data_IF_414638627833
#
_entry.id   IF_414638627833
#
_cell.length_a   1.000
_cell.length_b   1.000
_cell.length_c   1.000
_cell.angle_alpha   90.00
_cell.angle_beta   90.00
_cell.angle_gamma   90.00
#
_symmetry.space_group_name_H-M   'P 1'
#
loop_
_entity.id
_entity.type
_entity.pdbx_description
1 polymer ?
#
# COMPACT_ATOMS: atom_id res chain seq x y z
N UNK A 1 44.01 44.40 57.14
CA UNK A 1 45.27 43.23 56.08
C UNK A 1 45.42 41.64 56.88
N UNK A 2 44.86 41.03 56.08
CA UNK A 2 44.26 39.23 56.65
C UNK A 2 44.79 38.90 55.57
N UNK A 3 45.95 38.27 55.18
CA UNK A 3 46.99 37.13 55.07
C UNK A 3 46.25 35.95 54.84
N UNK A 4 45.49 35.73 53.75
CA UNK A 4 45.42 34.23 53.68
C UNK A 4 46.36 33.57 52.88
N UNK A 5 46.72 32.49 54.32
CA UNK A 5 47.69 31.38 53.62
C UNK A 5 46.45 30.36 53.26
N UNK A 6 47.11 30.05 51.92
CA UNK A 6 46.25 28.53 50.92
C UNK A 6 47.36 28.03 51.06
N UNK A 7 47.16 27.08 52.03
CA UNK A 7 47.26 25.70 52.35
C UNK A 7 47.48 24.93 50.91
N UNK A 8 48.28 24.50 50.33
CA UNK A 8 48.34 23.72 49.29
C UNK A 8 48.68 22.21 49.94
N UNK A 9 47.25 21.66 50.00
CA UNK A 9 47.41 20.09 50.25
C UNK A 9 47.94 19.23 48.77
N UNK A 10 49.17 18.76 48.90
CA UNK A 10 49.97 18.10 48.26
C UNK A 10 49.14 16.70 48.23
N UNK A 11 47.98 16.63 47.60
CA UNK A 11 47.56 14.75 47.46
C UNK A 11 48.73 14.08 46.56
N UNK A 12 49.17 13.50 47.46
CA UNK A 12 50.24 12.28 46.73
C UNK A 12 49.17 11.40 45.72
N UNK A 13 48.73 12.16 44.48
CA UNK A 13 48.35 11.65 43.21
C UNK A 13 49.62 10.36 42.51
N UNK A 14 48.84 9.36 42.90
CA UNK A 14 49.61 8.36 41.94
C UNK A 14 49.00 8.24 40.59
N UNK A 15 50.46 8.61 39.95
CA UNK A 15 49.91 8.73 39.02
C UNK A 15 50.05 6.91 37.70
N UNK A 16 48.33 6.76 37.54
CA UNK A 16 47.80 6.13 37.15
C UNK A 16 48.47 5.63 35.52
N UNK A 17 49.20 4.97 35.71
CA UNK A 17 50.06 5.08 34.47
C UNK A 17 48.71 3.85 33.39
N UNK A 18 48.27 5.48 32.34
CA UNK A 18 47.18 4.52 31.67
C UNK A 18 48.41 4.12 30.52
N UNK A 19 48.32 2.74 29.90
CA UNK A 19 48.36 1.96 29.17
C UNK A 19 48.02 2.18 27.65
N UNK A 20 48.53 3.14 27.03
CA UNK A 20 48.04 3.41 25.93
C UNK A 20 48.65 2.94 24.87
N UNK A 21 47.83 2.05 23.79
CA UNK A 21 48.09 1.65 22.40
C UNK A 21 48.12 2.27 21.22
N UNK A 22 48.97 3.11 21.04
CA UNK A 22 48.99 3.81 19.68
C UNK A 22 49.24 2.82 18.46
N UNK A 23 48.05 2.51 17.85
CA UNK A 23 48.32 1.78 16.34
C UNK A 23 48.57 2.88 15.68
N UNK A 24 49.14 2.69 14.76
CA UNK A 24 49.43 3.47 12.77
C UNK A 24 49.88 2.40 11.75
N UNK A 25 48.95 2.74 10.69
CA UNK A 25 49.18 2.17 9.54
C UNK A 25 50.14 3.03 8.53
N UNK A 26 50.76 2.08 7.98
CA UNK A 26 52.20 1.98 7.46
C UNK A 26 52.05 1.15 6.23
N UNK A 27 52.07 2.34 4.63
CA UNK A 27 52.49 1.81 3.30
C UNK A 27 53.78 1.66 3.13
N UNK A 28 54.57 0.62 2.89
CA UNK A 28 56.13 0.74 2.20
C UNK A 28 56.89 1.12 3.35
N UNK A 29 56.68 0.82 5.01
CA UNK A 29 57.53 1.60 6.24
C UNK A 29 57.34 3.04 6.02
N UNK A 30 56.33 3.96 5.23
CA UNK A 30 55.94 5.16 5.84
C UNK A 30 54.57 5.19 6.45
N UNK A 31 54.60 5.92 7.63
CA UNK A 31 53.65 6.78 8.15
C UNK A 31 52.74 7.37 7.12
N UNK A 32 51.47 7.33 7.16
CA UNK A 32 49.83 7.82 6.69
C UNK A 32 50.23 9.06 6.89
N UNK A 33 50.59 9.97 6.54
CA UNK A 33 50.04 11.73 6.62
C UNK A 33 48.70 11.79 6.36
N UNK A 34 48.13 12.97 7.37
CA UNK A 34 46.67 13.71 6.53
C UNK A 34 46.70 13.94 5.55
N UNK A 35 47.42 14.03 4.79
CA UNK A 35 47.26 14.35 3.47
C UNK A 35 47.38 13.14 2.52
N UNK A 36 47.81 12.02 3.05
CA UNK A 36 47.27 11.13 2.34
C UNK A 36 45.84 10.70 2.26
N UNK A 37 44.92 10.88 2.86
CA UNK A 37 43.43 10.38 3.18
C UNK A 37 43.28 11.23 2.28
N UNK A 38 43.19 12.19 1.96
CA UNK A 38 42.72 13.05 1.29
C UNK A 38 42.56 12.18 -0.61
N UNK A 39 43.55 11.75 -0.87
CA UNK A 39 43.65 10.56 -2.22
C UNK A 39 43.50 8.90 -2.18
N UNK A 40 42.57 9.10 -0.96
CA UNK A 40 42.13 7.97 -0.62
C UNK A 40 40.35 7.94 -0.98
N UNK A 41 40.30 7.00 -2.22
CA UNK A 41 38.77 7.08 -2.41
C UNK A 41 37.51 6.91 -1.87
N UNK A 42 36.42 7.48 -1.64
CA UNK A 42 35.26 7.17 -0.76
C UNK A 42 34.51 6.05 -1.57
N UNK A 43 34.15 5.03 -0.76
CA UNK A 43 33.44 3.80 -1.43
C UNK A 43 32.46 3.19 -0.34
N UNK A 44 31.65 2.81 -0.23
CA UNK A 44 30.69 2.02 0.51
C UNK A 44 31.26 0.98 1.14
N UNK A 45 31.55 1.07 2.41
CA UNK A 45 31.84 -0.32 3.22
C UNK A 45 30.63 -1.27 3.16
N UNK A 46 29.55 -1.35 3.22
CA UNK A 46 28.27 -1.94 3.34
C UNK A 46 27.85 -1.85 1.62
N UNK A 47 27.29 -3.06 1.32
CA UNK A 47 26.31 -3.38 0.03
C UNK A 47 25.30 -3.15 0.77
N UNK A 48 24.41 -1.74 0.02
CA UNK A 48 23.34 -1.63 0.27
C UNK A 48 22.05 -2.89 -0.18
N UNK A 49 22.41 -3.47 -1.03
CA UNK A 49 21.77 -4.98 -1.70
C UNK A 49 21.62 -5.86 -0.74
N UNK A 50 23.18 -6.75 -0.29
CA UNK A 50 23.07 -8.03 0.60
C UNK A 50 23.28 -7.54 2.01
N UNK A 51 23.40 -6.10 2.93
CA UNK A 51 23.78 -5.72 3.80
C UNK A 51 25.19 -6.37 3.93
N UNK A 52 26.00 -6.97 3.11
CA UNK A 52 27.33 -7.33 3.06
C UNK A 52 28.15 -6.53 3.45
N UNK A 53 29.73 -6.79 4.15
CA UNK A 53 30.94 -5.76 4.31
C UNK A 53 31.80 -6.36 2.76
N UNK A 54 31.70 -5.09 1.81
CA UNK A 54 32.47 -4.85 0.99
C UNK A 54 34.13 -5.43 0.69
N UNK A 55 34.40 -5.14 2.06
CA UNK A 55 35.65 -5.58 2.46
C UNK A 55 36.46 -5.77 3.87
N UNK A 56 37.52 -5.24 4.60
CA UNK A 56 37.85 -5.83 5.60
C UNK A 56 37.67 -3.75 6.44
N UNK A 57 36.96 -3.93 7.39
CA UNK A 57 37.56 -2.94 8.16
C UNK A 57 38.90 -2.40 8.91
N UNK A 58 39.89 -1.42 8.73
CA UNK A 58 41.10 -1.75 8.97
C UNK A 58 41.34 -1.03 10.45
N UNK A 59 39.99 0.78 10.37
CA UNK A 59 40.05 1.27 11.71
C UNK A 59 39.00 2.83 11.48
N UNK A 60 39.39 3.61 12.46
CA UNK A 60 38.52 4.21 11.91
C UNK A 60 39.04 6.28 12.62
N UNK A 61 38.72 6.81 12.11
CA UNK A 61 39.71 8.17 12.63
C UNK A 61 38.54 9.20 12.57
N UNK A 62 38.82 10.64 13.95
CA UNK A 62 37.78 11.60 13.52
C UNK A 62 38.53 12.88 12.81
N UNK A 63 37.99 12.46 11.63
CA UNK A 63 38.39 13.60 10.33
C UNK A 63 36.50 14.18 9.73
N UNK A 64 37.03 15.48 10.66
CA UNK A 64 35.29 16.17 9.97
C UNK A 64 35.36 16.51 8.72
N UNK A 65 35.18 16.55 7.78
CA UNK A 65 35.13 17.45 6.47
C UNK A 65 33.84 18.41 6.46
N UNK A 66 33.50 18.79 5.29
CA UNK A 66 32.83 19.81 5.34
C UNK A 66 31.61 18.74 3.95
N UNK A 67 31.63 17.79 4.38
CA UNK A 67 30.92 16.89 3.35
C UNK A 67 30.12 15.86 4.28
N UNK A 68 30.75 16.05 5.68
CA UNK A 68 30.20 15.31 6.34
C UNK A 68 28.64 15.14 6.70
N UNK A 69 27.68 14.31 7.26
CA UNK A 69 26.71 14.37 7.82
C UNK A 69 26.54 15.23 9.12
N UNK A 70 25.32 15.69 9.31
CA UNK A 70 24.82 16.74 10.41
C UNK A 70 24.09 15.32 11.67
N UNK A 71 24.42 14.16 11.28
CA UNK A 71 24.27 13.72 12.55
C UNK A 71 26.05 12.74 13.09
N UNK A 72 25.94 11.68 14.24
CA UNK A 72 27.02 11.13 14.66
C UNK A 72 27.26 10.65 13.63
N UNK A 73 28.74 10.42 13.17
CA UNK A 73 29.34 9.43 12.09
C UNK A 73 30.80 9.08 12.56
N UNK A 74 31.39 7.63 12.00
CA UNK A 74 32.95 7.46 11.70
C UNK A 74 33.26 7.50 10.26
N UNK A 75 34.54 7.76 10.23
CA UNK A 75 35.28 8.44 9.06
C UNK A 75 35.65 6.72 9.34
N UNK A 76 35.48 5.61 8.60
CA UNK A 76 36.13 3.88 8.56
C UNK A 76 37.22 3.48 7.10
N UNK A 77 38.35 3.36 7.64
CA UNK A 77 39.81 2.75 7.00
C UNK A 77 39.40 1.80 5.97
N UNK A 78 38.85 1.22 5.31
CA UNK A 78 38.42 -0.14 4.66
C UNK A 78 39.45 -0.93 3.44
N UNK A 79 39.76 -1.75 3.22
CA UNK A 79 40.74 -2.53 2.49
C UNK A 79 39.66 -3.32 1.56
N UNK A 80 40.15 -3.19 0.19
CA UNK A 80 39.69 -4.29 -0.82
C UNK A 80 40.83 -4.77 -1.73
N UNK A 81 40.74 -6.04 -2.07
CA UNK A 81 42.41 -6.50 -2.77
C UNK A 81 43.60 -5.90 -2.38
N UNK A 82 43.79 -5.03 -2.85
CA UNK A 82 45.42 -3.90 -3.00
C UNK A 82 44.87 -2.23 -2.79
N UNK A 83 43.70 -2.33 -2.38
CA UNK A 83 43.28 -0.79 -2.31
C UNK A 83 43.13 -0.44 -1.35
N UNK A 84 42.76 1.17 -0.69
CA UNK A 84 42.31 0.97 0.52
C UNK A 84 41.10 2.24 -0.12
N UNK A 85 40.11 2.28 0.82
CA UNK A 85 38.98 3.14 0.58
C UNK A 85 38.50 4.05 2.22
N UNK A 86 37.85 4.84 1.90
CA UNK A 86 37.11 5.66 2.96
C UNK A 86 35.65 4.99 3.13
N UNK A 87 35.09 5.05 4.47
CA UNK A 87 33.78 5.19 4.12
C UNK A 87 33.59 6.13 5.39
N UNK A 88 32.25 6.78 5.35
CA UNK A 88 31.34 7.04 6.32
C UNK A 88 30.02 6.30 6.64
N UNK A 89 30.28 6.40 8.37
CA UNK A 89 29.33 4.90 8.86
C UNK A 89 28.63 6.00 9.68
N UNK A 90 27.44 6.07 9.28
CA UNK A 90 26.73 6.47 10.68
C UNK A 90 25.54 5.19 11.41
N UNK A 91 24.71 5.78 12.29
CA UNK A 91 23.93 4.40 12.60
C UNK A 91 22.68 4.37 11.52
N UNK A 92 22.42 2.87 12.28
CA UNK A 92 21.31 2.09 11.36
C UNK A 92 20.02 3.26 11.05
N UNK A 93 19.55 3.82 12.01
CA UNK A 93 18.81 5.01 12.03
C UNK A 93 18.95 6.28 11.03
N UNK A 94 20.14 6.12 11.08
CA UNK A 94 20.35 7.60 9.81
C UNK A 94 21.21 7.61 8.21
N UNK A 95 20.87 5.89 8.27
CA UNK A 95 21.43 5.51 7.03
C UNK A 95 20.10 5.50 6.39
N UNK A 96 20.77 6.68 5.27
CA UNK A 96 19.42 6.62 3.94
C UNK A 96 19.18 4.61 3.22
N UNK A 97 20.54 4.14 2.89
CA UNK A 97 20.53 3.08 2.07
C UNK A 97 19.52 2.24 3.03
N UNK A 98 20.10 2.28 4.41
CA UNK A 98 18.79 1.28 5.44
C UNK A 98 17.59 1.50 5.36
N UNK A 99 17.22 2.64 5.23
CA UNK A 99 15.90 3.23 5.41
C UNK A 99 15.24 2.89 4.08
N UNK A 100 15.76 3.35 2.92
CA UNK A 100 15.23 2.93 2.04
C UNK A 100 14.83 1.13 1.69
N UNK A 101 15.90 0.39 2.39
CA UNK A 101 15.77 -0.75 2.10
C UNK A 101 14.52 -1.46 2.93
N UNK A 102 14.41 -0.83 4.58
CA UNK A 102 13.43 -1.44 5.23
C UNK A 102 12.20 -0.58 4.51
N UNK A 103 11.72 0.63 3.43
CA UNK A 103 10.98 1.25 3.16
C UNK A 103 10.33 0.26 1.90
N UNK A 104 11.31 -0.17 0.93
CA UNK A 104 11.30 -0.78 -0.29
C UNK A 104 10.56 -2.39 0.37
N UNK A 105 10.74 -2.85 1.89
CA UNK A 105 10.79 -4.51 2.31
C UNK A 105 9.01 -4.01 2.70
N UNK A 106 9.11 -2.82 3.50
CA UNK A 106 7.82 -2.37 3.86
C UNK A 106 6.71 -2.23 2.92
N UNK A 107 6.80 -1.59 2.01
CA UNK A 107 5.78 -1.68 0.93
C UNK A 107 5.55 -2.79 0.13
N UNK A 108 6.47 -3.68 -0.01
CA UNK A 108 6.21 -4.91 -0.33
C UNK A 108 4.85 -5.76 0.13
N UNK A 109 5.46 -5.80 1.76
CA UNK A 109 4.99 -6.39 2.75
C UNK A 109 3.21 -5.97 2.20
N UNK A 110 3.37 -4.53 2.17
CA UNK A 110 1.96 -4.49 2.54
C UNK A 110 1.24 -4.75 0.93
N UNK A 111 2.31 -4.55 0.24
CA UNK A 111 1.33 -4.60 -1.47
C UNK A 111 0.72 -6.55 -1.28
N UNK A 112 1.69 -7.42 -0.77
CA UNK A 112 1.36 -8.93 -0.61
C UNK A 112 0.41 -9.17 0.46
N UNK A 113 0.00 -8.48 1.46
CA UNK A 113 -1.05 -8.13 2.53
C UNK A 113 -2.17 -7.61 1.59
N UNK A 114 -2.12 -6.60 0.69
CA UNK A 114 -3.47 -6.03 -0.14
C UNK A 114 -3.70 -7.27 -1.29
N UNK A 115 -2.75 -7.57 -2.05
CA UNK A 115 -3.04 -8.72 -3.00
C UNK A 115 -3.76 -9.61 -2.42
N UNK A 116 -3.79 -10.59 -1.58
CA UNK A 116 -3.80 -11.78 -0.26
C UNK A 116 -5.66 -11.35 -0.47
N UNK A 117 -5.14 -9.98 0.19
CA UNK A 117 -7.01 -9.73 0.93
C UNK A 117 -7.83 -9.73 -0.98
N UNK A 118 -7.44 -8.77 -1.47
CA UNK A 118 -8.29 -8.80 -2.93
C UNK A 118 -8.55 -10.11 -3.38
N UNK A 119 -7.88 -11.19 -3.39
CA UNK A 119 -7.79 -12.33 -4.06
C UNK A 119 -8.89 -13.53 -3.41
N UNK A 120 -8.60 -13.87 -1.99
CA UNK A 120 -9.87 -13.80 -1.39
C UNK A 120 -11.00 -13.12 -1.26
N UNK A 121 -11.12 -12.26 -1.54
CA UNK A 121 -12.61 -11.51 -1.63
C UNK A 121 -13.01 -11.83 -2.69
N UNK A 122 -12.13 -11.82 -4.02
CA UNK A 122 -12.62 -11.88 -5.61
C UNK A 122 -12.84 -13.81 -5.56
N UNK A 123 -12.68 -14.41 -4.87
CA UNK A 123 -12.66 -15.92 -4.27
C UNK A 123 -14.29 -16.21 -3.68
N UNK A 124 -14.63 -15.35 -3.22
CA UNK A 124 -15.92 -15.11 -2.78
C UNK A 124 -16.19 -15.34 -1.50
N UNK A 125 -14.92 -14.73 -0.56
CA UNK A 125 -15.17 -15.09 1.06
C UNK A 125 -15.42 -13.55 0.96
N UNK A 126 -16.52 -13.72 2.35
CA UNK A 126 -16.75 -12.21 2.67
C UNK A 126 -15.64 -11.97 4.04
N UNK A 127 -15.31 -10.75 3.64
CA UNK A 127 -14.17 -9.84 4.73
C UNK A 127 -15.26 -9.61 6.28
N UNK A 128 -14.59 -9.43 6.82
CA UNK A 128 -15.05 -8.34 8.59
C UNK A 128 -14.08 -7.17 8.21
N UNK A 129 -14.56 -5.99 8.18
CA UNK A 129 -13.70 -4.99 8.25
C UNK A 129 -13.99 -4.04 9.33
N UNK A 130 -12.73 -3.44 10.20
CA UNK A 130 -12.59 -2.81 11.38
C UNK A 130 -11.77 -1.77 11.05
N UNK A 131 -12.27 -0.66 11.41
CA UNK A 131 -11.47 0.94 11.22
C UNK A 131 -10.45 0.99 12.03
N UNK A 132 -9.31 1.21 11.40
CA UNK A 132 -8.28 1.35 12.56
C UNK A 132 -7.45 2.95 12.73
N UNK A 133 -7.16 3.30 11.65
CA UNK A 133 -6.73 4.32 11.42
C UNK A 133 -7.57 5.19 10.06
N UNK A 134 -7.64 6.26 9.51
CA UNK A 134 -7.55 7.02 8.20
C UNK A 134 -6.85 5.99 7.23
N UNK A 135 -5.53 5.97 7.14
CA UNK A 135 -5.36 5.01 6.21
C UNK A 135 -5.23 3.25 6.37
N UNK A 136 -5.62 3.19 6.97
CA UNK A 136 -5.85 1.21 7.61
C UNK A 136 -6.59 0.69 8.20
N UNK A 137 -7.54 0.01 7.51
CA UNK A 137 -8.70 -0.73 8.01
C UNK A 137 -7.59 -3.05 8.69
N UNK A 138 -8.48 -3.35 9.89
CA UNK A 138 -8.20 -4.30 9.85
C UNK A 138 -9.10 -5.38 9.70
N UNK A 139 -8.87 -6.37 8.25
CA UNK A 139 -9.38 -7.04 7.54
C UNK A 139 -9.73 -8.62 8.33
N UNK A 140 -10.62 -9.24 8.65
CA UNK A 140 -10.57 -10.97 8.86
C UNK A 140 -11.66 -11.35 7.86
N UNK A 141 -10.48 -12.61 7.31
CA UNK A 141 -11.17 -13.10 5.52
C UNK A 141 -10.64 -14.25 5.62
N UNK A 142 -11.44 -15.35 5.57
CA UNK A 142 -10.90 -16.77 5.57
C UNK A 142 -10.17 -17.24 6.58
N UNK A 143 -9.87 -16.61 7.93
CA UNK A 143 -9.36 -16.98 8.76
C UNK A 143 -8.29 -16.14 9.17
N UNK A 144 -7.61 -15.41 8.01
CA UNK A 144 -6.88 -14.64 8.02
C UNK A 144 -7.18 -13.08 9.06
N UNK A 145 -6.14 -12.45 9.65
CA UNK A 145 -6.29 -11.17 9.86
C UNK A 145 -5.48 -10.46 9.69
N UNK A 146 -5.67 -9.75 8.43
CA UNK A 146 -5.10 -8.73 7.29
C UNK A 146 -4.95 -7.63 7.80
N UNK A 147 -3.89 -6.94 7.77
CA UNK A 147 -3.99 -5.05 7.88
C UNK A 147 -3.84 -4.49 6.58
N UNK A 148 -4.67 -4.35 6.02
CA UNK A 148 -4.39 -3.46 4.52
C UNK A 148 -4.77 -1.83 4.68
N UNK A 149 -4.65 -1.20 3.62
CA UNK A 149 -4.75 0.22 3.31
C UNK A 149 -6.02 0.54 3.24
N UNK A 150 -6.37 1.87 3.87
CA UNK A 150 -8.02 2.16 3.62
C UNK A 150 -8.62 2.14 2.11
N UNK A 151 -7.96 2.41 1.36
CA UNK A 151 -8.49 2.10 -0.41
C UNK A 151 -8.57 0.81 -0.48
N UNK A 152 -7.73 -0.66 -0.36
CA UNK A 152 -8.67 -1.87 -0.27
C UNK A 152 -9.55 -2.02 0.96
N UNK A 153 -9.44 -1.41 1.59
CA UNK A 153 -11.02 -1.83 2.93
C UNK A 153 -12.02 -1.21 2.08
N UNK A 154 -12.09 0.11 2.07
CA UNK A 154 -13.31 0.37 0.95
C UNK A 154 -13.56 0.17 -0.05
N UNK A 155 -12.97 -0.65 -0.72
CA UNK A 155 -13.15 -1.06 -2.10
C UNK A 155 -13.99 -2.67 -1.83
N UNK A 156 -13.46 -3.45 -0.72
CA UNK A 156 -14.07 -4.45 -0.37
C UNK A 156 -15.37 -4.57 0.44
N UNK A 157 -15.54 -3.00 1.16
CA UNK A 157 -16.94 -3.22 2.17
C UNK A 157 -17.96 -2.50 0.58
N UNK A 158 -17.63 -1.65 -0.17
CA UNK A 158 -18.26 -1.50 -1.14
C UNK A 158 -19.07 -3.03 -2.32
N UNK A 159 -17.80 -3.97 -2.11
CA UNK A 159 -18.35 -5.26 -3.03
C UNK A 159 -19.12 -5.91 -1.78
N UNK A 160 -19.00 -6.26 -0.60
CA UNK A 160 -19.61 -7.05 -0.25
C UNK A 160 -21.28 -6.35 0.25
N UNK A 161 -21.14 -4.78 -0.21
CA UNK A 161 -22.30 -4.44 -0.06
C UNK A 161 -23.12 -4.46 -1.46
N UNK A 162 -22.34 -4.52 -2.61
CA UNK A 162 -23.01 -4.75 -3.87
C UNK A 162 -23.58 -6.41 -3.54
N UNK A 163 -22.63 -7.29 -3.43
CA UNK A 163 -23.18 -8.65 -2.68
C UNK A 163 -24.71 -9.31 -2.50
N UNK A 164 -24.51 -8.08 -0.88
CA UNK A 164 -25.44 -8.33 -0.23
C UNK A 164 -26.50 -8.15 -0.77
N UNK A 165 -26.75 -6.98 -1.53
CA UNK A 165 -28.07 -6.40 -2.06
C UNK A 165 -28.67 -6.83 -2.80
N UNK A 166 -27.25 -8.10 -4.30
CA UNK A 166 -27.76 -8.66 -5.28
C UNK A 166 -28.26 -9.83 -4.54
N UNK A 167 -28.36 -10.10 -3.58
CA UNK A 167 -28.74 -11.47 -2.62
C UNK A 167 -29.92 -10.81 -2.06
N UNK A 168 -30.57 -9.65 -1.67
CA UNK A 168 -31.19 -9.20 -1.52
C UNK A 168 -32.51 -9.14 -2.48
N UNK A 169 -32.22 -8.69 -3.04
CA UNK A 169 -32.50 -8.45 -4.58
C UNK A 169 -33.42 -9.69 -4.99
N UNK A 170 -32.38 -11.12 -5.56
CA UNK A 170 -32.80 -11.98 -5.84
C UNK A 170 -33.50 -12.75 -5.00
N UNK A 171 -33.11 -12.43 -3.07
CA UNK A 171 -34.72 -13.55 -2.45
C UNK A 171 -35.82 -12.38 -3.20
N UNK A 172 -35.87 -11.18 -3.13
CA UNK A 172 -37.20 -10.27 -2.57
C UNK A 172 -37.70 -10.92 -4.36
N UNK A 173 -37.24 -11.17 -5.42
CA UNK A 173 -37.30 -11.92 -6.56
C UNK A 173 -38.46 -13.40 -6.39
N UNK A 174 -37.61 -14.10 -5.64
CA UNK A 174 -37.82 -15.03 -5.49
C UNK A 174 -39.29 -15.77 -4.83
N UNK A 175 -39.12 -15.04 -3.57
CA UNK A 175 -40.46 -15.15 -2.61
C UNK A 175 -41.86 -14.44 -3.68
N UNK A 176 -41.05 -13.90 -4.71
CA UNK A 176 -42.68 -13.56 -5.49
C UNK A 176 -42.96 -14.74 -6.43
N UNK A 177 -42.27 -16.05 -6.14
CA UNK A 177 -42.77 -17.66 -6.89
C UNK A 177 -42.51 -17.83 -7.94
N UNK A 178 -41.69 -16.82 -8.69
CA UNK A 178 -41.72 -17.16 -10.25
C UNK A 178 -40.53 -18.89 -10.74
N UNK A 179 -41.30 -19.59 -11.73
CA UNK A 179 -40.66 -20.67 -12.11
C UNK A 179 -38.87 -20.02 -12.61
N UNK A 180 -37.51 -20.79 -12.72
CA UNK A 180 -36.83 -20.70 -13.58
C UNK A 180 -36.43 -20.12 -15.00
N UNK A 181 -37.76 -20.76 -15.36
CA UNK A 181 -37.97 -20.11 -17.12
C UNK A 181 -38.15 -18.55 -17.06
N UNK A 182 -39.02 -18.19 -15.68
CA UNK A 182 -39.77 -17.14 -15.76
C UNK A 182 -38.89 -15.70 -15.63
N UNK A 183 -37.33 -16.29 -14.77
CA UNK A 183 -36.90 -16.16 -14.92
C UNK A 183 -35.62 -15.18 -15.56
N UNK A 184 -34.86 -16.26 -16.77
CA UNK A 184 -34.28 -16.13 -17.94
C UNK A 184 -35.29 -15.29 -18.95
N UNK A 185 -36.36 -15.31 -18.75
CA UNK A 185 -37.80 -14.86 -20.29
C UNK A 185 -37.22 -12.72 -19.37
N UNK A 186 -37.50 -13.16 -17.57
CA UNK A 186 -37.59 -11.79 -17.45
C UNK A 186 -36.36 -10.69 -17.50
N UNK A 187 -35.25 -11.81 -17.55
CA UNK A 187 -34.07 -11.23 -17.95
C UNK A 187 -33.84 -10.40 -18.74
N UNK A 188 -33.92 -11.42 -20.18
CA UNK A 188 -34.22 -10.88 -21.53
C UNK A 188 -34.97 -9.56 -21.61
N UNK A 189 -36.63 -9.59 -21.16
CA UNK A 189 -37.33 -8.82 -21.21
C UNK A 189 -36.51 -7.32 -20.66
N UNK A 190 -35.82 -7.51 -19.44
CA UNK A 190 -35.41 -6.47 -18.78
C UNK A 190 -34.27 -5.17 -19.13
N UNK A 191 -33.24 -6.64 -19.95
CA UNK A 191 -32.28 -6.29 -20.69
C UNK A 191 -32.86 -5.28 -22.08
N UNK A 192 -33.74 -5.78 -22.86
CA UNK A 192 -34.54 -4.94 -23.61
C UNK A 192 -35.08 -4.19 -23.05
N UNK A 193 -35.81 -3.46 -22.31
CA UNK A 193 -36.08 -2.63 -21.75
C UNK A 193 -35.42 -1.40 -21.31
N UNK A 194 -34.32 -1.90 -20.91
CA UNK A 194 -33.09 -1.25 -20.26
C UNK A 194 -32.32 -0.40 -21.88
N UNK A 195 -32.23 -0.84 -23.26
CA UNK A 195 -32.19 -1.02 -23.90
C UNK A 195 -32.85 0.35 -24.42
N UNK A 196 -34.45 -0.23 -24.43
CA UNK A 196 -35.58 0.80 -24.91
C UNK A 196 -35.05 2.06 -23.92
N UNK A 197 -35.08 2.19 -22.82
CA UNK A 197 -34.90 3.41 -21.90
C UNK A 197 -33.72 4.10 -22.50
N UNK A 198 -32.66 3.32 -22.43
CA UNK A 198 -31.32 3.77 -23.42
C UNK A 198 -31.47 4.70 -24.62
N UNK A 199 -32.34 4.01 -25.70
CA UNK A 199 -32.74 4.79 -27.01
C UNK A 199 -33.51 6.21 -26.52
N UNK A 200 -34.55 5.71 -25.44
CA UNK A 200 -35.32 7.52 -25.23
C UNK A 200 -34.55 8.75 -24.63
N UNK A 201 -33.36 8.03 -24.33
CA UNK A 201 -32.22 9.15 -23.50
C UNK A 201 -32.16 9.28 -22.05
N UNK A 202 -33.14 8.07 -21.56
CA UNK A 202 -33.50 7.46 -20.42
C UNK A 202 -32.23 6.94 -19.91
N UNK A 203 -31.38 7.23 -18.53
CA UNK A 203 -30.67 6.58 -17.44
C UNK A 203 -31.35 5.82 -16.32
N UNK A 204 -30.96 4.54 -16.64
CA UNK A 204 -31.56 4.42 -14.82
C UNK A 204 -30.48 3.76 -14.14
N UNK A 205 -30.56 3.65 -12.78
CA UNK A 205 -29.59 3.70 -11.85
C UNK A 205 -30.31 2.77 -10.73
N UNK A 206 -29.54 1.56 -10.24
CA UNK A 206 -30.33 0.90 -8.80
C UNK A 206 -29.63 1.68 -7.50
N UNK A 207 -30.41 1.83 -6.89
CA UNK A 207 -30.61 2.28 -5.61
C UNK A 207 -29.03 2.40 -4.53
N UNK A 208 -29.04 1.20 -4.98
CA UNK A 208 -27.39 1.22 -4.11
C UNK A 208 -26.42 2.06 -5.09
N UNK A 209 -26.18 2.66 -6.55
CA UNK A 209 -25.43 3.60 -6.42
C UNK A 209 -25.23 4.67 -5.90
N UNK A 210 -26.92 4.93 -5.27
CA UNK A 210 -26.80 6.35 -4.48
C UNK A 210 -26.70 6.40 -2.89
N UNK A 211 -26.23 5.00 -2.51
CA UNK A 211 -25.85 4.88 -1.21
C UNK A 211 -24.50 4.82 -0.99
N UNK A 212 -23.80 5.04 -1.30
CA UNK A 212 -22.56 4.78 -1.65
C UNK A 212 -21.60 6.22 -1.49
N UNK A 213 -22.44 6.68 -1.97
CA UNK A 213 -22.47 8.60 -2.44
C UNK A 213 -23.12 9.58 -1.43
N UNK A 214 -23.23 9.40 -0.04
CA UNK A 214 -24.21 10.03 0.79
C UNK A 214 -23.56 11.86 0.89
N UNK A 215 -22.41 12.10 0.35
CA UNK A 215 -21.86 13.04 0.03
C UNK A 215 -22.07 13.97 -1.26
N UNK A 216 -22.81 14.76 -1.23
CA UNK A 216 -23.44 15.93 -2.27
C UNK A 216 -24.49 15.61 -2.83
N UNK A 217 -26.04 15.68 -2.26
CA UNK A 217 -27.31 15.94 -2.89
C UNK A 217 -27.41 17.52 -1.77
N UNK A 218 -27.25 17.72 -1.22
CA UNK A 218 -27.86 19.34 -1.14
C UNK A 218 -27.09 20.64 -1.29
N UNK A 219 -25.99 20.58 -1.64
CA UNK A 219 -25.54 22.32 -1.52
C UNK A 219 -25.29 22.38 -3.33
N UNK A 220 -25.63 23.17 -4.03
CA UNK A 220 -25.11 23.28 -5.29
C UNK A 220 -24.91 23.33 -6.69
N UNK A 221 -26.17 23.57 -7.30
CA UNK A 221 -26.00 23.47 -8.93
C UNK A 221 -26.31 22.32 -9.65
N UNK A 222 -27.80 22.04 -9.27
CA UNK A 222 -28.78 21.64 -10.59
C UNK A 222 -28.60 20.89 -12.35
N UNK A 223 -27.26 20.29 -12.09
CA UNK A 223 -27.01 19.64 -12.79
C UNK A 223 -27.41 18.17 -13.35
N UNK A 224 -27.69 17.10 -11.86
CA UNK A 224 -28.01 15.83 -12.06
C UNK A 224 -28.93 15.38 -11.04
N UNK A 225 -30.41 15.73 -11.51
CA UNK A 225 -31.48 15.63 -11.08
C UNK A 225 -31.84 14.11 -11.26
N UNK A 226 -31.58 12.68 -10.47
CA UNK A 226 -32.30 12.00 -10.48
C UNK A 226 -33.71 11.89 -9.94
N UNK A 227 -34.79 10.82 -10.73
CA UNK A 227 -36.07 10.80 -10.42
C UNK A 227 -36.58 9.23 -9.24
N UNK A 228 -37.09 9.03 -8.68
CA UNK A 228 -37.65 8.07 -7.81
C UNK A 228 -38.57 7.02 -9.06
N UNK A 229 -38.42 5.31 -8.53
CA UNK A 229 -39.40 4.99 -9.49
C UNK A 229 -39.91 4.01 -8.11
N UNK A 230 -41.21 3.73 -7.66
CA UNK A 230 -42.22 4.43 -8.23
C UNK A 230 -42.11 6.19 -8.64
N UNK A 231 -42.39 7.33 -8.64
CA UNK A 231 -42.42 8.37 -7.94
C UNK A 231 -43.04 8.82 -6.60
N UNK A 232 -44.15 7.76 -6.40
CA UNK A 232 -44.41 8.03 -4.64
C UNK A 232 -43.66 7.56 -3.66
N UNK A 233 -42.84 6.60 -4.01
CA UNK A 233 -41.70 5.77 -3.04
C UNK A 233 -41.43 7.14 -2.36
N UNK A 234 -40.84 6.72 -0.96
CA UNK A 234 -39.91 7.42 -0.30
C UNK A 234 -38.77 7.27 -0.41
N UNK A 235 -37.15 7.58 -0.41
CA UNK A 235 -35.63 7.21 -0.61
C UNK A 235 -35.49 5.45 -0.46
N UNK A 236 -36.14 5.39 0.68
CA UNK A 236 -35.55 3.56 1.08
C UNK A 236 -36.44 2.74 0.08
N UNK A 237 -37.77 3.18 -0.14
CA UNK A 237 -38.31 2.29 -0.78
C UNK A 237 -38.49 2.35 -2.22
N UNK A 238 -37.54 3.22 -3.10
CA UNK A 238 -37.63 3.35 -4.59
C UNK A 238 -37.26 2.14 -5.27
N UNK A 239 -37.50 1.56 -5.84
CA UNK A 239 -37.47 0.25 -6.52
C UNK A 239 -35.78 0.98 -7.62
N UNK A 240 -36.47 1.72 -8.36
CA UNK A 240 -34.99 2.58 -9.70
C UNK A 240 -34.99 3.90 -9.24
N UNK A 241 -33.79 4.29 -9.96
CA UNK A 241 -33.31 6.10 -9.70
C UNK A 241 -33.63 5.74 -11.73
N UNK A 242 -33.80 7.44 -11.95
CA UNK A 242 -34.03 7.57 -13.43
C UNK A 242 -33.94 9.08 -13.55
N UNK A 243 -33.10 9.27 -14.99
CA UNK A 243 -32.54 10.56 -15.08
C UNK A 243 -32.45 10.78 -17.26
N UNK A 244 -32.55 11.81 -17.15
CA UNK A 244 -32.57 11.90 -18.96
C UNK A 244 -31.26 12.39 -19.27
N UNK A 245 -30.57 11.51 -19.88
CA UNK A 245 -28.92 11.84 -20.32
C UNK A 245 -28.92 13.38 -20.83
N UNK A 246 -29.46 13.60 -21.41
CA UNK A 246 -29.00 14.97 -21.99
C UNK A 246 -29.66 16.21 -21.18
N UNK A 247 -28.94 17.42 -20.62
CA UNK A 247 -28.86 18.15 -19.84
C UNK A 247 -30.13 18.91 -20.17
N UNK A 248 -29.68 19.61 -21.67
CA UNK A 248 -30.61 20.75 -22.59
C UNK A 248 -32.12 20.31 -22.38
N UNK A 249 -32.15 18.72 -23.13
CA UNK A 249 -33.36 17.89 -22.63
C UNK A 249 -34.31 17.90 -21.40
N UNK A 250 -33.48 17.90 -20.49
CA UNK A 250 -34.04 17.57 -19.08
C UNK A 250 -34.03 18.84 -18.80
N UNK A 251 -33.89 20.54 -19.13
CA UNK A 251 -34.55 21.48 -19.06
C UNK A 251 -36.08 21.58 -19.85
N UNK A 252 -35.83 20.86 -20.77
CA UNK A 252 -37.01 21.14 -21.71
C UNK A 252 -38.42 20.31 -21.87
N UNK A 253 -37.98 19.08 -21.35
CA UNK A 253 -39.26 17.71 -21.31
C UNK A 253 -39.41 17.25 -19.83
N UNK A 254 -39.06 17.79 -18.95
CA UNK A 254 -39.21 17.06 -17.53
C UNK A 254 -40.34 15.92 -17.80
N UNK A 255 -41.98 16.41 -18.07
CA UNK A 255 -42.82 15.99 -17.91
C UNK A 255 -43.27 14.89 -18.90
N UNK A 256 -42.95 15.25 -19.81
CA UNK A 256 -43.12 14.41 -21.16
C UNK A 256 -41.90 13.20 -20.78
N UNK A 257 -40.78 13.20 -20.25
CA UNK A 257 -40.52 12.61 -19.90
C UNK A 257 -40.40 11.09 -18.91
N UNK A 258 -41.47 11.54 -17.69
CA UNK A 258 -42.13 10.93 -16.64
C UNK A 258 -43.13 10.20 -17.20
N UNK A 259 -43.95 10.75 -18.11
CA UNK A 259 -45.02 9.85 -18.85
C UNK A 259 -44.46 8.44 -19.92
N UNK A 260 -43.18 8.73 -20.32
CA UNK A 260 -42.14 8.26 -21.29
C UNK A 260 -41.98 7.08 -20.49
N UNK A 261 -41.43 7.19 -19.30
CA UNK A 261 -40.83 5.94 -18.34
C UNK A 261 -42.24 5.43 -17.51
N UNK A 262 -43.11 5.87 -17.41
CA UNK A 262 -44.62 5.13 -16.56
C UNK A 262 -44.57 4.20 -17.66
N UNK A 263 -45.01 4.79 -18.83
CA UNK A 263 -45.57 3.80 -20.32
C UNK A 263 -44.27 2.97 -20.03
N UNK A 264 -42.99 3.10 -20.66
CA UNK A 264 -41.99 1.75 -20.57
C UNK A 264 -41.92 1.21 -19.28
N UNK A 265 -42.18 1.74 -18.26
CA UNK A 265 -41.94 0.72 -16.79
C UNK A 265 -43.68 1.07 -16.77
N UNK A 266 -44.42 -0.02 -16.80
CA UNK A 266 -45.88 -0.03 -16.55
C UNK A 266 -46.80 -1.02 -15.58
N UNK A 267 -45.59 -1.51 -14.93
CA UNK A 267 -45.92 -2.07 -13.68
C UNK A 267 -44.53 -2.40 -12.95
N UNK A 268 -44.78 -2.45 -11.55
CA UNK A 268 -43.57 -2.96 -10.69
C UNK A 268 -42.87 -3.97 -10.54
N UNK A 269 -42.96 -5.00 -10.85
CA UNK A 269 -42.69 -6.10 -11.93
C UNK A 269 -41.44 -6.11 -12.64
N UNK A 270 -41.77 -5.13 -13.95
CA UNK A 270 -40.56 -5.13 -14.93
C UNK A 270 -39.43 -4.08 -14.14
N UNK A 271 -39.89 -2.70 -12.94
CA UNK A 271 -38.97 -2.30 -12.14
C UNK A 271 -38.06 -3.72 -11.38
N UNK A 272 -38.82 -4.67 -11.25
CA UNK A 272 -37.88 -5.64 -10.42
C UNK A 272 -36.79 -6.44 -11.03
N UNK A 273 -37.41 -6.51 -12.43
CA UNK A 273 -36.61 -7.13 -13.23
C UNK A 273 -35.12 -6.40 -13.36
N UNK A 274 -35.65 -5.00 -13.71
CA UNK A 274 -34.35 -4.59 -13.91
C UNK A 274 -33.67 -3.68 -12.81
N UNK A 275 -33.91 -3.77 -11.71
CA UNK A 275 -34.11 -3.89 -10.04
C UNK A 275 -32.44 -4.78 -10.08
N UNK A 276 -33.07 -6.00 -10.24
CA UNK A 276 -32.31 -7.39 -10.20
C UNK A 276 -30.96 -7.25 -11.26
N UNK A 277 -31.41 -7.18 -12.51
CA UNK A 277 -30.10 -7.09 -13.86
C UNK A 277 -29.04 -5.97 -13.06
N UNK A 278 -29.61 -4.67 -12.57
CA UNK A 278 -28.40 -3.25 -12.40
C UNK A 278 -27.67 -3.92 -11.59
N UNK A 279 -28.61 -4.35 -9.91
CA UNK A 279 -27.64 -5.17 -9.05
C UNK A 279 -26.69 -6.39 -9.46
N UNK A 280 -26.73 -7.34 -10.44
CA UNK A 280 -25.90 -8.06 -11.21
C UNK A 280 -24.74 -7.02 -11.74
N UNK A 281 -25.04 -5.65 -12.24
CA UNK A 281 -24.01 -5.21 -12.84
C UNK A 281 -23.11 -4.22 -12.13
N UNK A 282 -23.93 -3.92 -11.53
CA UNK A 282 -22.96 -3.29 -10.12
C UNK A 282 -22.08 -3.58 -9.02
N UNK A 283 -22.74 -4.99 -9.21
CA UNK A 283 -21.90 -6.49 -8.50
C UNK A 283 -20.82 -6.48 -9.72
N UNK A 284 -20.71 -7.39 -10.94
CA UNK A 284 -19.81 -7.19 -11.44
C UNK A 284 -19.01 -6.06 -11.85
N UNK A 285 -19.53 -4.63 -11.83
CA UNK A 285 -18.27 -3.30 -11.86
C UNK A 285 -17.51 -3.70 -10.64
N UNK A 286 -18.20 -3.99 -9.56
CA UNK A 286 -17.42 -4.10 -8.13
C UNK A 286 -16.03 -5.08 -8.49
N UNK A 287 -16.49 -5.87 -8.91
CA UNK A 287 -15.79 -7.42 -9.11
C UNK A 287 -14.89 -7.20 -9.99
N UNK A 288 -14.59 -6.02 -10.99
CA UNK A 288 -13.90 -5.92 -11.80
C UNK A 288 -13.10 -4.89 -11.51
N UNK A 289 -13.49 -3.61 -10.83
CA UNK A 289 -12.43 -2.92 -10.53
C UNK A 289 -11.45 -3.26 -8.73
N UNK A 290 -11.86 -4.55 -8.37
CA UNK A 290 -10.93 -5.14 -7.28
C UNK A 290 -10.20 -6.01 -8.16
N UNK A 291 -10.43 -6.50 -9.21
CA UNK A 291 -9.62 -7.56 -10.01
C UNK A 291 -8.33 -6.40 -10.68
N UNK A 292 -8.76 -5.05 -11.31
CA UNK A 292 -8.13 -4.33 -12.03
C UNK A 292 -6.84 -4.12 -10.33
N UNK A 293 -7.31 -3.70 -9.71
CA UNK A 293 -6.26 -3.14 -8.37
C UNK A 293 -5.70 -3.94 -8.20
N UNK A 294 -6.10 -5.52 -7.96
CA UNK A 294 -5.49 -6.76 -7.66
C UNK A 294 -4.39 -7.24 -8.70
N UNK A 295 -4.65 -6.71 -10.09
CA UNK A 295 -3.85 -6.86 -11.12
C UNK A 295 -2.56 -5.54 -11.01
N UNK A 296 -2.99 -4.35 -10.27
CA UNK A 296 -2.02 -3.41 -10.66
C UNK A 296 -0.61 -4.08 -9.15
N UNK A 297 -1.53 -4.44 -8.18
CA UNK A 297 -0.43 -5.16 -7.18
C UNK A 297 0.11 -6.15 -7.61
N UNK A 298 0.01 -7.23 -8.74
CA UNK A 298 0.70 -8.19 -9.35
C UNK A 298 2.45 -7.55 -9.76
N UNK A 299 1.49 -6.77 -10.83
CA UNK A 299 2.38 -5.74 -11.45
C UNK A 299 4.10 -4.60 -10.48
N UNK A 300 2.92 -4.62 -9.39
CA UNK A 300 4.38 -4.06 -8.55
C UNK A 300 5.10 -5.19 -7.46
N UNK A 301 4.96 -6.14 -7.37
CA UNK A 301 5.49 -7.28 -6.43
C UNK A 301 6.36 -8.29 -7.68
N UNK A 302 6.14 -8.43 -8.71
CA UNK A 302 6.45 -9.57 -9.52
C UNK A 302 7.99 -8.63 -10.25
N UNK A 303 8.95 -9.03 -10.15
CA UNK A 303 10.33 -8.27 -10.58
C UNK A 303 10.25 -8.95 -12.19
N UNK A 304 10.53 -7.52 -12.36
CA UNK A 304 10.61 -6.95 -14.49
C UNK A 304 11.68 -7.72 -14.59
N UNK A 305 12.29 -8.66 -13.92
CA UNK A 305 13.40 -9.48 -15.11
C UNK A 305 13.08 -11.10 -14.65
N UNK A 306 12.41 -11.32 -13.59
CA UNK A 306 11.68 -12.86 -13.77
C UNK A 306 11.88 -13.73 -15.29
N UNK A 307 12.94 -14.41 -15.71
CA UNK A 307 13.08 -15.40 -16.60
C UNK A 307 11.40 -15.68 -16.79
N UNK A 308 11.14 -15.89 -18.33
CA UNK A 308 10.20 -16.50 -19.01
C UNK A 308 9.50 -17.77 -18.51
N UNK A 309 9.82 -18.20 -17.09
CA UNK A 309 9.42 -19.46 -16.93
C UNK A 309 8.43 -19.92 -15.93
N UNK A 310 8.10 -19.08 -15.45
CA UNK A 310 6.13 -19.08 -14.85
C UNK A 310 6.16 -17.65 -14.36
N UNK A 311 5.61 -16.58 -15.42
CA UNK A 311 5.70 -15.20 -14.56
C UNK A 311 3.41 -15.13 -14.45
N UNK A 312 2.96 -15.25 -13.01
CA UNK A 312 2.36 -14.80 -12.49
C UNK A 312 1.85 -13.92 -13.14
N UNK A 313 0.59 -14.04 -14.65
CA UNK A 313 0.69 -13.04 -14.94
C UNK A 313 -1.37 -13.02 -15.08
N UNK A 314 -2.14 -13.17 -13.99
CA UNK A 314 -3.53 -13.66 -14.11
C UNK A 314 -3.72 -13.79 -12.66
N UNK A 315 -4.68 -12.87 -12.01
CA UNK A 315 -4.60 -13.08 -10.64
C UNK A 315 -5.89 -14.18 -10.39
N UNK A 316 -6.51 -14.97 -11.46
CA UNK A 316 -7.11 -16.50 -11.08
C UNK A 316 -5.84 -17.54 -11.01
N UNK A 317 -4.88 -17.26 -11.08
CA UNK A 317 -3.91 -18.10 -11.21
C UNK A 317 -2.80 -18.04 -9.35
N UNK A 318 -3.30 -16.66 -8.61
CA UNK A 318 -2.95 -16.98 -7.43
C UNK A 318 -3.46 -17.61 -6.50
N UNK A 319 -2.85 -18.42 -5.96
CA UNK A 319 -2.67 -19.48 -4.65
C UNK A 319 -2.97 -18.59 -3.41
N UNK A 320 -4.02 -18.13 -2.65
CA UNK A 320 -3.44 -17.43 -1.32
C UNK A 320 -2.40 -18.03 -0.35
N UNK A 321 -2.23 -19.40 -0.50
CA UNK A 321 -1.09 -19.93 0.42
C UNK A 321 -0.09 -19.46 -0.30
N UNK A 322 0.64 -19.07 -1.66
CA UNK A 322 1.74 -18.90 -2.38
C UNK A 322 1.73 -17.50 -2.09
N UNK A 323 0.73 -16.36 -2.01
CA UNK A 323 0.54 -15.32 -2.09
C UNK A 323 1.36 -15.29 -0.41
N UNK A 324 0.54 -15.72 0.91
CA UNK A 324 1.08 -15.84 2.16
C UNK A 324 2.58 -15.89 2.15
N UNK A 325 3.05 -17.45 1.92
CA UNK A 325 4.43 -17.50 1.93
C UNK A 325 5.46 -16.92 1.39
N UNK A 326 4.83 -15.83 0.02
CA UNK A 326 6.10 -14.81 -0.78
C UNK A 326 6.12 -13.42 0.86
N UNK A 327 4.71 -12.83 1.14
CA UNK A 327 4.58 -12.27 2.15
C UNK A 327 6.23 -12.56 3.68
N UNK A 328 5.68 -13.79 3.80
CA UNK A 328 7.02 -14.35 4.96
C UNK A 328 8.15 -14.68 4.23
N UNK A 329 8.33 -15.08 3.20
CA UNK A 329 9.50 -14.83 3.01
C UNK A 329 10.19 -13.48 2.81
N UNK A 330 9.64 -12.24 2.39
CA UNK A 330 9.96 -11.02 2.34
C UNK A 330 10.44 -10.49 3.33
N UNK A 331 9.66 -11.13 4.35
CA UNK A 331 9.93 -10.26 6.17
C UNK A 331 10.81 -10.68 6.43
N UNK A 332 11.11 -12.71 6.51
CA UNK A 332 12.22 -12.75 6.68
C UNK A 332 14.05 -12.73 6.03
N UNK A 333 13.55 -12.04 4.40
CA UNK A 333 14.37 -11.60 4.08
C UNK A 333 15.19 -10.45 4.81
N UNK A 334 14.72 -9.04 5.32
CA UNK A 334 14.19 -8.11 5.62
C UNK A 334 14.90 -8.57 7.36
N UNK A 335 14.15 -9.36 7.88
CA UNK A 335 14.91 -9.77 9.19
C UNK A 335 16.50 -10.43 8.98
N UNK A 336 16.60 -11.11 7.98
CA UNK A 336 17.56 -11.39 7.85
C UNK A 336 18.98 -10.02 7.27
N UNK A 337 18.51 -9.10 7.25
CA UNK A 337 19.07 -7.89 6.04
C UNK A 337 19.35 -6.98 7.37
N UNK A 338 18.85 -6.56 8.35
CA UNK A 338 18.97 -6.16 9.22
C UNK A 338 19.41 -6.94 10.18
N UNK A 339 19.78 -8.39 10.25
CA UNK A 339 20.41 -8.68 11.52
C UNK A 339 22.02 -8.68 10.58
N UNK A 340 22.45 -8.74 9.33
CA UNK A 340 23.43 -8.64 8.84
C UNK A 340 23.91 -7.39 9.24
N UNK A 341 23.19 -6.37 8.51
CA UNK A 341 24.00 -5.05 8.52
C UNK A 341 24.35 -4.48 10.47
N UNK A 342 23.10 -4.87 11.17
CA UNK A 342 23.75 -4.41 12.53
C UNK A 342 24.38 -5.34 13.16
N UNK A 343 24.92 -6.66 12.52
CA UNK A 343 26.80 -7.19 12.98
C UNK A 343 27.71 -6.66 12.21
N UNK A 344 27.46 -5.64 11.25
CA UNK A 344 28.55 -5.31 10.23
C UNK A 344 28.76 -3.72 11.34
N UNK A 345 27.97 -3.36 11.51
CA UNK A 345 28.04 -2.17 12.02
C UNK A 345 28.96 -2.10 13.34
N UNK A 346 28.94 -3.65 14.22
CA UNK A 346 29.15 -3.77 15.46
C UNK A 346 30.39 -3.77 15.18
N UNK A 347 30.83 -4.65 14.19
CA UNK A 347 32.21 -5.19 14.06
C UNK A 347 33.28 -3.92 13.42
N UNK A 348 32.54 -3.37 12.60
CA UNK A 348 33.17 -1.34 12.69
C UNK A 348 33.00 -0.63 13.38
N UNK A 349 32.35 -0.82 14.32
CA UNK A 349 32.72 -0.09 15.84
C UNK A 349 33.22 -0.62 16.77
N UNK A 350 33.72 -2.06 16.77
CA UNK A 350 34.77 -2.32 17.54
C UNK A 350 36.40 -2.12 16.71
N UNK A 351 36.61 -1.97 15.34
CA UNK A 351 37.73 -1.13 14.81
C UNK A 351 38.29 -0.36 15.90
N UNK A 352 39.62 -0.42 15.96
CA UNK A 352 40.36 0.49 16.46
C UNK A 352 40.39 2.11 16.14
N UNK A 353 40.67 3.30 16.91
CA UNK A 353 40.98 4.07 16.72
C UNK A 353 42.17 3.94 15.80
N UNK A 354 42.46 5.16 14.80
CA UNK A 354 43.81 4.92 13.86
C UNK A 354 44.37 6.51 14.42
N UNK A 355 45.44 6.99 14.47
CA UNK A 355 45.84 7.94 15.12
C UNK A 355 46.80 8.41 13.45
N UNK A 356 46.11 9.83 13.65
CA UNK A 356 47.51 10.35 12.42
C UNK A 356 47.99 10.90 13.41
N UNK A 357 49.42 10.83 12.98
CA UNK A 357 50.59 11.64 13.75
C UNK A 357 51.19 12.29 12.82
#
# INVERSE_FOLDING_TARGET
>A
MATLKRERRDSDAQDELLPLAIRTLTINGKRLTPAFYKQISEADLIDETTAELRGTPLGHFHLHTKECPDVPHRHVLWGFETQLHLATIVSRQDDTRYQSQADLSTQKQRQYISLLTLTLALAGHSPTIEWMSEDRRKIQISGYTLYSSATVGDLLESLEKARTQQKEDTRIWQEHQLSDETLKQGQAEAEALLEQLTSAGVEVAHPLRFQIDDFYYDNYLTINRWYRYPAEANREDALLYWQVKDHWQRKQQESPFRERVEVILPSPRKAEHLRLILAERILQEHIEGTRKMAEQFIQSVTPKKASKTNALSTIEQLDPDNLWRAFEQEKLRFEAYTEAWDHHLSDIHAVGQLFLV
#
